data_IF_660221965107
#
_entry.id   IF_660221965107
#
_cell.length_a   1.000
_cell.length_b   1.000
_cell.length_c   1.000
_cell.angle_alpha   90.00
_cell.angle_beta   90.00
_cell.angle_gamma   90.00
#
_symmetry.space_group_name_H-M   'P 1'
#
loop_
_entity.id
_entity.type
_entity.pdbx_description
1 polymer ?
#
# COMPACT_ATOMS: atom_id res chain seq x y z
N UNK A 1 5.11 -12.51 1.95
CA UNK A 1 6.15 -12.88 2.70
C UNK A 1 6.83 -11.83 1.25
N UNK A 2 8.07 -11.34 1.96
CA UNK A 2 9.03 -10.92 1.12
C UNK A 2 10.24 -11.91 0.18
N UNK A 3 10.39 -11.39 -0.79
CA UNK A 3 11.18 -12.50 -1.47
C UNK A 3 12.64 -13.17 -1.02
N UNK A 4 13.46 -12.52 -0.36
CA UNK A 4 14.39 -12.90 0.49
C UNK A 4 13.94 -14.23 1.73
N UNK A 5 12.43 -13.75 2.18
CA UNK A 5 12.20 -14.82 2.81
C UNK A 5 12.02 -16.37 2.53
N UNK A 6 11.09 -16.11 1.20
CA UNK A 6 10.92 -17.05 0.52
C UNK A 6 11.84 -17.95 -0.62
N UNK A 7 13.04 -17.56 -0.47
CA UNK A 7 14.50 -18.05 -1.12
C UNK A 7 15.36 -18.53 0.30
N UNK A 8 14.46 -18.47 1.27
CA UNK A 8 15.19 -18.35 2.28
C UNK A 8 17.03 -17.71 3.15
N UNK A 9 16.90 -16.53 2.47
CA UNK A 9 17.89 -15.88 2.74
C UNK A 9 17.81 -15.22 4.10
N UNK A 10 18.60 -14.51 4.35
CA UNK A 10 18.73 -13.46 5.63
C UNK A 10 17.80 -12.63 5.68
N UNK A 11 17.03 -12.51 6.76
CA UNK A 11 15.60 -11.12 6.61
C UNK A 11 15.90 -10.54 7.99
N UNK A 12 15.44 -9.71 7.64
CA UNK A 12 15.73 -8.38 8.96
C UNK A 12 14.09 -7.67 8.87
N UNK A 13 13.91 -6.24 9.52
CA UNK A 13 12.41 -5.86 9.65
C UNK A 13 12.14 -5.35 8.25
N UNK A 14 13.06 -5.51 7.12
CA UNK A 14 12.52 -4.99 5.66
C UNK A 14 11.87 -6.20 5.10
N UNK A 15 11.56 -6.96 6.13
CA UNK A 15 11.15 -8.36 5.26
C UNK A 15 9.81 -7.83 5.64
N UNK A 16 9.28 -7.52 6.78
CA UNK A 16 8.07 -7.23 7.51
C UNK A 16 7.73 -5.96 6.71
N UNK A 17 8.36 -5.02 6.33
CA UNK A 17 7.76 -3.79 5.63
C UNK A 17 7.16 -4.26 4.17
N UNK A 18 7.82 -5.21 3.44
CA UNK A 18 7.20 -5.43 2.39
C UNK A 18 5.97 -6.60 2.86
N UNK A 19 5.67 -7.47 3.53
CA UNK A 19 4.83 -7.99 3.90
C UNK A 19 3.70 -6.96 4.02
N UNK A 20 3.96 -5.74 4.92
CA UNK A 20 2.80 -5.05 5.36
C UNK A 20 2.94 -3.77 4.08
N UNK A 21 3.66 -3.94 2.50
CA UNK A 21 3.28 -3.27 1.57
C UNK A 21 2.22 -3.89 1.18
N UNK A 22 2.10 -5.61 1.62
CA UNK A 22 1.34 -6.54 0.46
C UNK A 22 0.09 -6.41 1.12
N UNK A 23 -0.22 -5.86 2.52
CA UNK A 23 -1.54 -5.88 3.20
C UNK A 23 -2.31 -4.33 2.56
N UNK A 24 -1.08 -3.53 2.67
CA UNK A 24 -2.02 -2.49 2.11
C UNK A 24 -2.42 -2.37 0.58
N UNK A 25 -1.47 -3.03 -0.48
CA UNK A 25 -2.06 -3.64 -1.69
C UNK A 25 -3.98 -4.30 -1.39
N UNK A 26 -4.09 -5.29 -0.55
CA UNK A 26 -5.00 -6.05 -0.11
C UNK A 26 -6.21 -4.73 0.71
N UNK A 27 -6.03 -4.29 1.12
CA UNK A 27 -6.95 -3.06 1.64
C UNK A 27 -7.55 -1.98 0.59
N UNK A 28 -6.48 -1.57 0.44
CA UNK A 28 -6.20 -0.53 -1.44
C UNK A 28 -7.41 -1.31 -2.12
N UNK A 29 -7.31 -2.46 -2.57
CA UNK A 29 -7.90 -3.21 -3.72
C UNK A 29 -8.91 -3.80 -3.55
N UNK A 30 -9.26 -4.24 -2.15
CA UNK A 30 -10.27 -5.26 -1.69
C UNK A 30 -10.02 -6.83 -2.26
N UNK A 31 -8.68 -6.72 -2.50
CA UNK A 31 -8.31 -8.38 -3.48
C UNK A 31 -7.95 -9.74 -2.78
N UNK A 32 -7.55 -10.81 -2.99
CA UNK A 32 -6.83 -11.59 -2.60
C UNK A 32 -5.51 -11.38 -3.07
N UNK A 33 -4.18 -11.12 -2.33
CA UNK A 33 -2.85 -11.82 -2.71
C UNK A 33 -2.61 -13.03 -3.68
N UNK A 34 -2.14 -12.98 -4.64
CA UNK A 34 -2.16 -14.06 -6.03
C UNK A 34 -3.03 -15.00 -5.85
N UNK A 35 -4.07 -14.66 -5.89
CA UNK A 35 -5.57 -15.66 -5.95
C UNK A 35 -5.29 -16.53 -6.31
N UNK A 36 -4.61 -16.98 -7.88
CA UNK A 36 -4.63 -17.62 -8.72
C UNK A 36 -3.52 -18.22 -8.80
N UNK A 37 -2.30 -18.30 -7.95
CA UNK A 37 -1.30 -19.28 -7.36
C UNK A 37 -1.53 -19.93 -6.44
N UNK A 38 -0.86 -21.13 -6.05
CA UNK A 38 -0.81 -22.09 -5.03
C UNK A 38 0.36 -21.51 -4.41
N UNK A 39 0.79 -21.80 -3.21
CA UNK A 39 2.34 -21.76 -2.31
C UNK A 39 3.31 -21.88 -2.98
N UNK A 40 3.38 -22.35 -3.96
CA UNK A 40 4.90 -23.25 -4.98
C UNK A 40 5.07 -21.89 -6.11
N UNK A 41 3.72 -21.84 -6.36
CA UNK A 41 3.82 -20.82 -7.41
C UNK A 41 3.92 -19.00 -7.18
N UNK A 42 3.61 -18.77 -5.56
CA UNK A 42 3.85 -17.50 -5.43
C UNK A 42 5.59 -17.64 -4.72
N UNK A 43 6.18 -19.17 -4.22
CA UNK A 43 7.47 -18.85 -4.10
C UNK A 43 8.04 -18.64 -5.33
N UNK A 44 7.75 -19.34 -6.62
CA UNK A 44 8.42 -18.74 -7.99
C UNK A 44 8.50 -17.61 -8.25
N UNK A 45 6.93 -17.38 -8.55
CA UNK A 45 6.74 -15.83 -9.22
C UNK A 45 7.52 -14.35 -8.22
N UNK A 46 7.46 -14.57 -6.87
CA UNK A 46 7.82 -13.20 -6.04
C UNK A 46 9.36 -13.27 -5.51
N UNK A 47 9.64 -15.02 -5.25
CA UNK A 47 11.08 -15.26 -5.12
C UNK A 47 11.98 -14.99 -6.02
N UNK A 48 11.62 -15.61 -7.30
CA UNK A 48 12.49 -15.71 -8.45
C UNK A 48 12.11 -14.88 -9.53
N UNK A 49 10.84 -14.57 -9.71
CA UNK A 49 10.56 -14.07 -10.66
C UNK A 49 10.50 -12.45 -10.46
N UNK A 50 10.86 -11.76 -9.51
CA UNK A 50 10.70 -10.69 -9.16
C UNK A 50 8.71 -9.84 -10.01
N UNK A 51 8.13 -11.12 -9.84
CA UNK A 51 6.47 -10.15 -9.75
C UNK A 51 5.93 -9.64 -8.58
N UNK A 52 5.38 -8.82 -8.92
CA UNK A 52 4.70 -7.65 -8.42
C UNK A 52 3.06 -7.04 -8.67
N UNK A 53 2.20 -7.15 -7.45
CA UNK A 53 1.35 -7.37 -7.66
C UNK A 53 0.28 -6.26 -8.31
N UNK A 54 -0.36 -5.88 -9.95
CA UNK A 54 -1.18 -5.04 -10.19
C UNK A 54 -1.44 -3.82 -9.31
N UNK A 55 -1.25 -3.02 -9.70
CA UNK A 55 -1.74 -1.79 -8.44
C UNK A 55 -3.12 -1.26 -9.63
N UNK A 56 -4.55 -1.00 -9.78
CA UNK A 56 -4.98 -0.67 -10.30
C UNK A 56 -4.79 1.08 -10.57
N UNK A 57 -5.40 1.77 -11.51
CA UNK A 57 -5.58 2.90 -11.35
C UNK A 57 -6.08 3.57 -10.87
N UNK A 58 -7.28 3.19 -10.59
CA UNK A 58 -8.48 3.76 -9.84
C UNK A 58 -7.97 3.45 -7.68
N UNK A 59 -6.32 3.25 -7.35
CA UNK A 59 -5.75 3.42 -6.07
C UNK A 59 -5.47 5.13 -6.30
N UNK A 60 -5.43 5.48 -5.31
CA UNK A 60 -5.07 6.83 -5.00
C UNK A 60 -3.40 6.57 -5.38
N UNK A 61 -2.84 7.56 -6.40
CA UNK A 61 -1.42 8.00 -6.43
C UNK A 61 -0.62 8.00 -4.69
N UNK A 62 -1.12 8.32 -4.20
CA UNK A 62 -0.49 8.31 -3.02
C UNK A 62 -0.77 6.68 -1.97
N UNK A 63 -1.60 6.44 -1.83
CA UNK A 63 -1.16 4.91 -1.43
C UNK A 63 -0.73 4.09 -2.79
N UNK A 64 -0.80 4.40 -3.57
CA UNK A 64 0.12 3.13 -4.98
C UNK A 64 1.88 3.86 -4.28
N UNK A 65 2.18 4.82 -4.33
CA UNK A 65 3.19 5.24 -4.10
C UNK A 65 3.86 4.42 -3.09
N UNK A 66 3.64 4.46 -1.26
CA UNK A 66 3.50 3.66 0.01
C UNK A 66 3.31 2.41 -0.81
N UNK A 67 2.82 1.83 -1.75
CA UNK A 67 2.59 0.57 -1.39
C UNK A 67 3.72 -0.36 -2.27
N UNK A 68 3.98 0.73 -3.09
CA UNK A 68 5.28 0.39 -4.42
C UNK A 68 6.74 0.41 -3.72
N UNK A 69 6.85 1.28 -2.52
CA UNK A 69 8.21 1.83 -1.67
C UNK A 69 7.94 0.60 -0.92
N UNK A 70 7.38 -0.37 -0.37
CA UNK A 70 7.56 -0.96 1.00
C UNK A 70 7.79 -2.17 0.12
N UNK A 71 7.88 -2.89 -1.65
CA UNK A 71 7.81 -4.42 -2.03
C UNK A 71 8.78 -3.74 -2.86
N UNK A 72 9.75 -3.25 -2.91
CA UNK A 72 11.20 -2.50 -3.70
C UNK A 72 12.05 -4.03 -3.18
N UNK A 73 12.54 -4.38 -4.44
CA UNK A 73 13.47 -5.34 -5.14
C UNK A 73 14.18 -5.65 -4.08
N UNK A 74 15.25 -4.43 -4.23
CA UNK A 74 16.40 -4.17 -2.81
C UNK A 74 15.86 -3.96 -1.62
N UNK A 75 15.82 -4.68 -0.51
CA UNK A 75 15.51 -4.42 1.11
C UNK A 75 16.09 -3.01 1.50
N UNK A 76 17.13 -2.72 1.14
CA UNK A 76 17.88 -1.62 1.73
C UNK A 76 16.79 -0.17 1.00
N UNK A 77 16.81 -0.04 0.13
CA UNK A 77 15.94 1.26 -0.46
C UNK A 77 14.00 1.04 0.06
N UNK A 78 13.44 -0.21 0.44
CA UNK A 78 12.03 -0.29 1.21
C UNK A 78 12.55 0.77 2.58
N UNK A 79 11.11 1.32 2.95
CA UNK A 79 11.03 2.12 4.04
C UNK A 79 11.63 1.75 5.40
N UNK A 80 11.93 2.81 6.38
CA UNK A 80 11.24 2.09 7.78
C UNK A 80 10.25 2.54 7.85
N UNK A 81 9.60 1.55 9.10
CA UNK A 81 8.21 1.96 10.26
C UNK A 81 8.18 3.30 10.17
N UNK A 82 9.31 4.09 10.37
CA UNK A 82 8.97 5.55 11.52
C UNK A 82 8.92 6.12 9.87
N UNK A 83 9.52 6.11 8.96
CA UNK A 83 9.04 6.68 7.65
C UNK A 83 8.21 6.64 6.79
N UNK A 84 7.57 5.50 6.97
CA UNK A 84 5.84 5.03 6.15
C UNK A 84 4.85 5.58 7.83
N UNK A 85 4.93 5.62 8.96
CA UNK A 85 4.33 6.02 10.05
C UNK A 85 4.10 7.83 9.61
N UNK A 86 5.30 8.39 9.22
CA UNK A 86 5.41 9.85 8.78
C UNK A 86 4.28 10.28 8.01
N UNK A 87 4.31 9.26 6.64
CA UNK A 87 3.83 9.32 5.67
C UNK A 87 2.38 9.24 5.60
N UNK A 88 1.84 8.10 6.48
CA UNK A 88 0.78 7.64 6.39
C UNK A 88 -0.10 9.15 7.44
N UNK A 89 0.49 9.47 8.36
CA UNK A 89 0.08 10.59 8.94
C UNK A 89 -0.38 12.02 8.07
N UNK A 90 0.54 12.52 7.49
CA UNK A 90 0.45 13.52 6.62
C UNK A 90 -0.71 12.71 5.29
N UNK A 91 -1.03 11.91 5.08
CA UNK A 91 -1.76 11.60 4.03
C UNK A 91 -3.28 11.49 5.16
N UNK A 92 -3.15 11.19 6.53
CA UNK A 92 -4.50 11.09 7.37
C UNK A 92 -5.19 12.58 7.62
N UNK A 93 -4.00 13.37 7.50
CA UNK A 93 -4.03 15.33 8.06
C UNK A 93 -4.86 15.79 6.65
N UNK A 94 -4.07 15.39 5.13
CA UNK A 94 -4.88 15.43 4.48
C UNK A 94 -6.00 15.32 4.21
N UNK A 95 -6.56 13.99 4.34
CA UNK A 95 -7.58 13.81 3.79
C UNK A 95 -8.56 13.92 5.02
N UNK A 96 -8.50 14.50 6.47
CA UNK A 96 -9.16 15.00 7.33
C UNK A 96 -9.10 16.31 6.81
N UNK A 97 -8.35 17.12 6.41
CA UNK A 97 -8.64 18.56 5.60
C UNK A 97 -9.51 19.15 4.71
N UNK A 98 -9.46 17.83 3.59
CA UNK A 98 -10.39 17.52 2.47
C UNK A 98 -11.69 17.43 2.66
N UNK A 99 -12.05 16.27 3.60
CA UNK A 99 -13.20 16.11 3.82
C UNK A 99 -14.10 17.42 4.77
N UNK A 100 -13.26 18.08 5.59
CA UNK A 100 -13.34 18.97 6.35
C UNK A 100 -14.03 19.95 5.33
N UNK A 101 -13.03 20.53 4.39
CA UNK A 101 -13.54 21.33 3.20
C UNK A 101 -15.01 20.95 2.24
N UNK A 102 -15.21 19.74 2.30
CA UNK A 102 -15.75 19.73 1.36
C UNK A 102 -17.40 19.36 1.99
N UNK A 103 -17.44 19.33 3.53
CA UNK A 103 -18.58 18.96 4.54
C UNK A 103 -19.02 20.85 4.34
N UNK A 104 -17.82 21.72 4.33
CA UNK A 104 -18.12 23.21 4.68
C UNK A 104 -18.99 23.71 3.08
N UNK A 105 -18.49 23.40 2.06
CA UNK A 105 -19.15 23.70 0.93
C UNK A 105 -20.35 23.18 0.93
N UNK A 106 -20.53 21.94 1.26
CA UNK A 106 -22.08 21.08 1.33
C UNK A 106 -23.25 21.99 1.58
N UNK A 107 -23.03 22.74 2.63
CA UNK A 107 -23.72 23.31 3.64
C UNK A 107 -24.37 24.81 3.45
N UNK A 108 -24.41 25.21 2.30
CA UNK A 108 -25.00 26.52 1.72
C UNK A 108 -25.82 26.56 0.65
N UNK A 109 -26.35 25.00 0.36
CA UNK A 109 -27.53 24.94 -0.62
C UNK A 109 -28.92 25.17 -0.39
N UNK A 110 -29.45 25.60 0.91
CA UNK A 110 -30.70 24.86 1.28
C UNK A 110 -31.32 26.03 2.19
N UNK A 111 -31.21 27.43 2.02
CA UNK A 111 -31.95 28.34 2.08
C UNK A 111 -31.95 29.62 1.22
N UNK A 112 -33.10 28.95 0.06
CA UNK A 112 -33.11 30.03 -1.05
C UNK A 112 -34.73 29.55 -1.72
N UNK A 113 -35.71 28.71 -1.37
CA UNK A 113 -37.13 28.97 -1.91
C UNK A 113 -37.68 29.93 -0.48
N UNK A 114 -38.72 30.52 -0.91
CA UNK A 114 -39.60 31.76 -0.30
C UNK A 114 -40.90 31.25 -0.77
#
# INVERSE_FOLDING_TARGET
MAPEVLRNELSDEKSDIYSFGVVLWELATEKIPWENLNSMQVIGAVGFMNQRLEIPNGVDPRWASIIESCWHSDPQCRPTFQELLNKLRDLQRQYILQYQQARNMGGDGSQRES
#
